data_IF_054811754262
#
_entry.id   IF_054811754262
#
_cell.length_a   1.000
_cell.length_b   1.000
_cell.length_c   1.000
_cell.angle_alpha   90.00
_cell.angle_beta   90.00
_cell.angle_gamma   90.00
#
_symmetry.space_group_name_H-M   'P 1'
#
loop_
_entity.id
_entity.type
_entity.pdbx_description
1 polymer ?
#
# COMPACT_ATOMS: atom_id res chain seq x y z
N UNK A 1 -7.76 22.33 18.31
CA UNK A 1 -7.17 21.00 17.38
C UNK A 1 -8.39 20.22 17.09
N UNK A 2 -8.28 20.28 16.08
CA UNK A 2 -9.26 19.47 15.03
C UNK A 2 -9.00 18.38 14.18
N UNK A 3 -8.47 17.80 14.97
CA UNK A 3 -8.20 16.06 14.92
C UNK A 3 -9.34 15.70 14.08
N UNK A 4 -10.03 15.44 14.26
CA UNK A 4 -11.34 15.02 13.72
C UNK A 4 -11.54 14.69 12.41
N UNK A 5 -11.14 16.42 12.00
CA UNK A 5 -10.97 16.64 10.79
C UNK A 5 -10.15 16.27 10.04
N UNK A 6 -9.13 15.64 9.72
CA UNK A 6 -7.64 15.03 9.59
C UNK A 6 -8.22 13.71 8.93
N UNK A 7 -7.93 14.21 7.49
CA UNK A 7 -8.65 12.99 6.45
C UNK A 7 -7.55 11.96 5.99
N UNK A 8 -6.95 10.57 6.50
CA UNK A 8 -6.35 10.04 6.37
C UNK A 8 -6.26 9.33 5.11
N UNK A 9 -4.69 9.82 4.31
CA UNK A 9 -4.52 9.15 3.32
C UNK A 9 -3.40 8.02 3.22
N UNK A 10 -3.25 7.37 4.27
CA UNK A 10 -2.05 6.50 4.58
C UNK A 10 -2.72 5.39 5.14
N UNK A 11 -2.33 4.06 5.17
CA UNK A 11 -2.94 2.98 5.06
C UNK A 11 -2.06 2.16 6.14
N UNK A 12 -2.45 1.67 7.00
CA UNK A 12 -1.71 0.72 7.98
C UNK A 12 -1.76 -0.77 6.90
N UNK A 13 -0.44 -1.59 7.67
CA UNK A 13 -0.05 -2.93 6.97
C UNK A 13 -1.88 -3.74 6.30
N UNK A 14 -2.80 -4.08 7.78
CA UNK A 14 -3.98 -4.57 7.50
C UNK A 14 -4.67 -3.96 6.50
N UNK A 15 -4.92 -2.39 6.96
CA UNK A 15 -5.55 -1.70 5.67
C UNK A 15 -5.14 -1.94 4.51
N UNK A 16 -3.99 -2.07 4.11
CA UNK A 16 -3.60 -2.28 2.92
C UNK A 16 -4.01 -3.40 2.52
N UNK A 17 -3.84 -4.43 3.04
CA UNK A 17 -4.09 -5.68 2.48
C UNK A 17 -5.81 -6.10 1.98
N UNK A 18 -6.76 -5.48 3.15
CA UNK A 18 -8.03 -4.91 2.59
C UNK A 18 -8.40 -3.95 1.46
N UNK A 19 -7.91 -2.73 1.12
CA UNK A 19 -7.52 -2.16 0.43
C UNK A 19 -7.38 -2.63 -1.00
N UNK A 20 -6.43 -4.03 -0.71
CA UNK A 20 -5.52 -4.01 -2.18
C UNK A 20 -6.54 -5.64 -2.08
N UNK A 21 -7.11 -6.16 -1.30
CA UNK A 21 -8.24 -7.46 -1.72
C UNK A 21 -7.14 -8.92 -1.41
N UNK A 22 -5.89 -8.76 -0.53
CA UNK A 22 -5.32 -9.64 -0.65
C UNK A 22 -4.51 -9.96 0.84
N UNK A 23 -4.33 -10.97 1.03
CA UNK A 23 -3.81 -11.58 2.71
C UNK A 23 -2.58 -10.83 2.70
N UNK A 24 -3.11 -10.63 4.38
CA UNK A 24 -2.16 -9.47 5.46
C UNK A 24 -0.73 -10.43 5.31
N UNK A 25 -0.22 -11.83 5.01
CA UNK A 25 1.15 -12.14 4.78
C UNK A 25 1.01 -11.80 3.82
N UNK A 26 0.84 -11.62 2.32
CA UNK A 26 1.25 -11.52 1.30
C UNK A 26 1.84 -9.69 1.11
N UNK A 27 1.10 -9.12 1.96
CA UNK A 27 1.58 -7.78 2.30
C UNK A 27 2.77 -7.47 2.90
N UNK A 28 2.85 -8.56 4.01
CA UNK A 28 4.38 -8.33 4.98
C UNK A 28 5.42 -9.19 3.70
N UNK A 29 5.10 -9.73 3.39
CA UNK A 29 5.72 -10.53 2.19
C UNK A 29 6.77 -9.44 0.96
N UNK A 30 5.62 -8.90 0.01
CA UNK A 30 5.58 -7.37 -0.69
C UNK A 30 6.39 -6.35 0.32
N UNK A 31 6.58 -6.63 1.45
CA UNK A 31 7.38 -5.57 2.18
C UNK A 31 8.74 -5.71 2.22
N UNK A 32 8.74 -6.90 2.92
CA UNK A 32 9.68 -7.15 3.02
C UNK A 32 10.63 -7.81 2.01
N UNK A 33 10.26 -7.55 0.95
CA UNK A 33 11.17 -7.80 -0.54
C UNK A 33 11.12 -6.40 -1.23
N UNK A 34 10.59 -5.16 -0.64
CA UNK A 34 10.85 -3.89 -1.00
C UNK A 34 10.03 -3.99 -2.21
N UNK A 35 9.07 -4.81 -2.81
CA UNK A 35 8.29 -5.01 -3.79
C UNK A 35 6.84 -4.07 -3.95
N UNK A 36 6.66 -3.14 -2.67
CA UNK A 36 5.59 -2.51 -2.80
C UNK A 36 5.80 -0.75 -1.85
N UNK A 37 5.18 0.18 -2.94
CA UNK A 37 6.08 1.11 -2.08
C UNK A 37 5.19 1.82 -0.63
N UNK A 38 6.45 1.92 0.71
CA UNK A 38 5.77 1.96 1.59
C UNK A 38 6.85 2.95 2.14
N UNK A 39 6.45 3.68 3.49
CA UNK A 39 7.46 4.35 4.50
C UNK A 39 7.03 3.81 5.98
N UNK A 40 8.34 3.98 7.11
CA UNK A 40 8.19 3.34 8.13
C UNK A 40 8.17 4.88 8.53
N UNK A 41 7.23 5.27 9.77
CA UNK A 41 7.23 5.83 10.74
C UNK A 41 7.39 5.48 11.95
N UNK A 42 8.29 5.71 13.07
CA UNK A 42 7.94 5.24 14.09
C UNK A 42 7.80 4.00 14.77
N UNK A 43 8.37 3.13 13.64
CA UNK A 43 8.55 1.58 13.44
C UNK A 43 7.25 0.90 12.76
N UNK A 44 6.24 1.88 12.48
CA UNK A 44 5.46 1.73 11.73
C UNK A 44 5.36 1.65 10.30
N UNK A 45 4.74 0.39 10.14
CA UNK A 45 4.72 0.83 8.09
C UNK A 45 3.75 1.15 7.84
N UNK A 46 3.28 1.93 7.20
CA UNK A 46 2.19 3.00 6.61
C UNK A 46 2.79 3.14 4.69
N UNK A 47 1.56 2.80 4.40
CA UNK A 47 0.92 3.39 3.26
C UNK A 47 0.29 4.37 2.36
N UNK A 48 1.00 4.92 1.51
CA UNK A 48 -0.26 5.71 0.68
C UNK A 48 -1.26 5.80 -0.22
N UNK A 49 -2.72 5.83 -0.63
CA UNK A 49 -3.38 4.94 -0.91
C UNK A 49 -3.10 5.67 -3.10
N UNK A 50 -2.49 6.94 -3.01
CA UNK A 50 -1.67 7.39 -4.16
C UNK A 50 -0.85 6.84 -4.95
N UNK A 51 -0.02 5.87 -4.27
CA UNK A 51 1.38 5.06 -4.40
C UNK A 51 0.69 3.90 -4.47
N UNK A 52 0.02 3.43 -3.58
CA UNK A 52 -1.17 2.16 -4.13
C UNK A 52 -1.21 1.96 -5.44
N UNK A 53 -2.21 3.04 -5.97
CA UNK A 53 -3.16 3.10 -6.79
C UNK A 53 -2.02 3.34 -7.94
N UNK A 54 -1.05 3.94 -8.03
CA UNK A 54 0.00 4.02 -9.24
C UNK A 54 1.08 2.31 -9.06
N UNK A 55 1.05 1.80 -7.87
CA UNK A 55 1.26 0.99 -7.91
C UNK A 55 0.68 -0.30 -9.03
N UNK A 56 -0.66 -0.34 -8.56
CA UNK A 56 -1.19 -1.17 -9.63
C UNK A 56 -1.83 -0.86 -10.83
N UNK A 57 -1.42 0.08 -11.15
CA UNK A 57 -1.72 0.97 -12.38
C UNK A 57 -0.56 -0.03 -13.55
N UNK A 58 0.55 0.15 -12.22
CA UNK A 58 1.94 -0.40 -13.37
C UNK A 58 1.86 -1.87 -13.37
N UNK A 59 1.02 -2.73 -12.47
CA UNK A 59 1.44 -4.24 -12.65
C UNK A 59 0.20 -4.56 -13.60
N UNK A 60 -0.46 -3.82 -13.74
CA UNK A 60 -1.90 -3.69 -14.98
C UNK A 60 -1.59 -3.82 -15.65
N UNK A 61 -0.16 -2.76 -16.27
CA UNK A 61 0.37 -1.93 -17.58
C UNK A 61 1.52 -3.33 -17.94
N UNK A 62 2.18 -3.95 -16.88
CA UNK A 62 2.83 -4.62 -17.45
C UNK A 62 2.34 -6.07 -17.61
N UNK A 63 1.10 -6.37 -17.18
CA UNK A 63 0.59 -7.27 -17.30
C UNK A 63 0.24 -7.25 -18.78
N UNK A 64 -0.47 -6.05 -19.41
CA UNK A 64 -0.98 -6.00 -20.85
C UNK A 64 0.37 -6.33 -21.31
N UNK A 65 1.01 -5.63 -21.24
CA UNK A 65 2.49 -5.81 -22.25
C UNK A 65 3.18 -7.22 -22.41
N UNK A 66 2.73 -7.77 -21.49
CA UNK A 66 3.94 -8.74 -21.44
C UNK A 66 2.63 -10.38 -22.17
N UNK A 67 1.95 -9.51 -22.43
CA UNK A 67 0.93 -10.31 -23.60
C UNK A 67 1.56 -10.95 -25.00
#
# INVERSE_FOLDING_TARGET
>A
MEFEKVIRTTLTMRETAEYLGVSYWLVTQLVRRKQIPCSRVGGKVLFRKEALDKYLNEKERASITNE
#
